data_IF_892537694116
#
_entry.id   IF_892537694116
#
_cell.length_a   1.000
_cell.length_b   1.000
_cell.length_c   1.000
_cell.angle_alpha   90.00
_cell.angle_beta   90.00
_cell.angle_gamma   90.00
#
_symmetry.space_group_name_H-M   'P 1'
#
loop_
_entity.id
_entity.type
_entity.pdbx_description
1 polymer ?
#
# COMPACT_ATOMS: atom_id res chain seq x y z
N UNK A 1 -16.76 2.68 24.13
CA UNK A 1 -15.41 2.47 23.17
C UNK A 1 -15.23 3.02 22.17
N UNK A 2 -14.38 3.43 21.32
CA UNK A 2 -14.36 4.54 20.11
C UNK A 2 -13.56 3.85 18.99
N UNK A 3 -13.11 2.67 19.69
CA UNK A 3 -12.50 1.93 18.77
C UNK A 3 -13.38 0.65 18.08
N UNK A 4 -13.27 0.62 17.05
CA UNK A 4 -14.13 -0.62 16.39
C UNK A 4 -12.91 -1.90 16.04
N UNK A 5 -11.97 -1.39 15.80
CA UNK A 5 -10.52 -2.78 16.17
C UNK A 5 -10.25 -2.92 17.00
N UNK A 6 -9.07 -3.88 16.90
CA UNK A 6 -8.41 -4.42 18.56
C UNK A 6 -7.20 -4.00 17.94
N UNK A 7 -7.06 -3.22 19.54
CA UNK A 7 -5.49 -2.14 18.90
C UNK A 7 -4.57 -3.87 20.03
N UNK A 8 -3.38 -3.16 19.55
CA UNK A 8 -2.46 -4.36 20.21
C UNK A 8 -0.87 -3.58 20.07
N UNK A 9 0.13 -3.67 21.26
CA UNK A 9 1.21 -3.18 21.25
C UNK A 9 2.34 -4.37 21.34
N UNK A 10 3.59 -4.14 20.89
CA UNK A 10 4.48 -5.13 21.20
C UNK A 10 5.88 -3.90 21.99
N UNK A 11 7.06 -4.79 22.29
CA UNK A 11 8.04 -4.07 22.94
C UNK A 11 9.40 -4.51 21.62
N UNK A 12 9.05 -5.03 21.03
CA UNK A 12 10.28 -5.17 19.59
C UNK A 12 8.96 -5.52 18.72
N UNK A 13 8.97 -4.20 17.82
CA UNK A 13 8.72 -4.32 16.36
C UNK A 13 9.07 -4.76 15.20
N UNK A 14 10.50 -5.25 15.25
CA UNK A 14 11.69 -5.86 14.47
C UNK A 14 11.48 -7.25 14.69
N UNK A 15 11.53 -8.25 15.41
CA UNK A 15 10.99 -9.30 15.60
C UNK A 15 9.50 -9.57 15.29
N UNK A 16 8.78 -8.97 15.50
CA UNK A 16 7.35 -9.23 15.43
C UNK A 16 7.20 -9.24 13.56
N UNK A 17 8.18 -8.40 13.11
CA UNK A 17 7.62 -7.88 11.04
C UNK A 17 8.58 -9.15 10.66
N UNK A 18 9.61 -9.92 11.51
CA UNK A 18 10.46 -10.79 10.83
C UNK A 18 9.26 -12.07 11.09
N UNK A 19 8.97 -12.27 12.01
CA UNK A 19 7.83 -13.57 12.28
C UNK A 19 6.71 -13.35 10.92
N UNK A 20 6.49 -12.16 11.14
CA UNK A 20 5.62 -12.20 10.27
C UNK A 20 5.46 -11.81 8.70
N UNK A 21 6.56 -11.91 8.23
CA UNK A 21 7.30 -12.01 6.91
C UNK A 21 7.14 -13.51 6.97
N UNK A 22 8.42 -14.04 7.86
CA UNK A 22 8.38 -15.90 7.78
C UNK A 22 6.57 -16.54 7.77
N UNK A 23 5.75 -16.31 8.49
CA UNK A 23 4.42 -16.29 7.73
C UNK A 23 3.95 -16.33 6.49
N UNK A 24 4.66 -15.64 5.45
CA UNK A 24 4.28 -15.32 4.34
C UNK A 24 3.58 -13.51 4.33
N UNK A 25 3.40 -12.71 5.40
CA UNK A 25 2.91 -11.60 5.47
C UNK A 25 3.62 -10.73 4.54
N UNK A 26 3.38 -10.06 3.59
CA UNK A 26 4.47 -8.77 3.26
C UNK A 26 4.00 -7.63 3.71
N UNK A 27 5.16 -7.26 3.87
CA UNK A 27 5.79 -6.17 5.28
C UNK A 27 6.45 -4.44 4.13
N UNK A 28 5.02 -3.82 3.82
CA UNK A 28 5.33 -2.68 3.75
C UNK A 28 5.37 -1.28 4.16
N UNK A 29 6.41 -0.69 3.70
CA UNK A 29 6.77 0.62 4.54
C UNK A 29 6.26 1.86 3.77
N UNK A 30 5.97 3.06 4.41
CA UNK A 30 5.41 4.27 4.16
C UNK A 30 6.72 5.06 4.04
N UNK A 31 6.78 5.79 2.96
CA UNK A 31 8.02 6.83 2.66
C UNK A 31 7.17 8.35 2.02
N UNK A 32 7.94 9.75 2.52
CA UNK A 32 7.44 10.84 1.37
C UNK A 32 7.43 11.05 0.63
N UNK A 33 7.28 12.20 -0.39
CA UNK A 33 8.27 11.84 -1.71
C UNK A 33 9.34 12.38 -1.90
N UNK A 34 10.06 11.93 -2.51
CA UNK A 34 11.45 12.29 -2.78
C UNK A 34 12.55 11.96 -1.82
N UNK A 35 12.00 11.46 -0.88
CA UNK A 35 12.84 10.43 0.38
C UNK A 35 12.83 9.04 0.13
N UNK A 36 13.57 8.51 -1.16
CA UNK A 36 13.47 7.61 -1.58
C UNK A 36 14.53 6.28 -0.95
N UNK A 37 14.31 5.61 -0.42
CA UNK A 37 15.34 4.70 0.50
C UNK A 37 16.17 3.92 -0.85
N UNK A 38 17.35 3.81 -0.84
CA UNK A 38 18.48 3.30 -1.73
C UNK A 38 18.52 1.79 -2.10
N UNK A 39 18.08 1.14 -1.16
CA UNK A 39 18.27 -0.48 -0.95
C UNK A 39 17.01 -1.22 -0.74
N UNK A 40 15.78 -0.30 -1.40
CA UNK A 40 14.13 -0.44 -0.78
C UNK A 40 13.35 -0.25 -2.10
N UNK A 41 13.11 -1.28 -2.88
CA UNK A 41 11.79 -0.54 -4.04
C UNK A 41 11.10 -0.09 -3.14
N UNK A 42 10.55 1.54 -4.25
CA UNK A 42 9.52 2.54 -3.85
C UNK A 42 8.45 2.11 -4.73
N UNK A 43 7.44 1.74 -4.58
CA UNK A 43 6.01 2.14 -5.39
C UNK A 43 5.25 3.08 -5.07
N UNK A 44 4.13 3.65 -5.85
CA UNK A 44 3.14 4.99 -5.96
C UNK A 44 2.20 3.53 -5.32
N UNK A 45 1.25 4.54 -4.07
CA UNK A 45 0.11 3.70 -3.52
C UNK A 45 -1.13 3.27 -4.72
N UNK A 46 -0.96 3.83 -6.00
CA UNK A 46 -1.75 3.37 -6.73
C UNK A 46 -1.77 2.51 -7.71
N UNK A 47 -0.44 2.15 -7.69
CA UNK A 47 0.68 0.98 -8.34
C UNK A 47 0.19 -0.39 -7.26
N UNK A 48 0.51 -0.24 -6.11
CA UNK A 48 0.10 -1.40 -5.26
C UNK A 48 -0.62 -1.88 -5.40
N UNK A 49 -0.84 -3.49 -5.68
CA UNK A 49 -1.70 -4.65 -5.38
C UNK A 49 -1.69 -5.52 -3.78
N UNK A 50 -3.11 -5.44 -3.93
CA UNK A 50 -3.55 -6.01 -2.43
C UNK A 50 -3.36 -7.64 -2.46
N UNK A 51 -2.84 -8.27 -2.54
CA UNK A 51 -2.88 -9.54 -3.08
C UNK A 51 -2.61 -10.71 -2.01
N UNK A 52 -1.50 -10.62 -1.04
CA UNK A 52 -1.00 -11.13 0.34
C UNK A 52 -1.45 -10.80 1.48
N UNK A 53 -2.05 -11.44 2.70
CA UNK A 53 -1.60 -10.43 3.75
C UNK A 53 -0.64 -9.73 4.19
N UNK A 54 -1.02 -8.57 4.59
CA UNK A 54 -0.13 -7.31 4.31
C UNK A 54 0.11 -6.66 5.73
N UNK A 55 1.11 -6.20 6.14
CA UNK A 55 1.41 -5.37 7.42
C UNK A 55 1.78 -3.95 6.49
N UNK A 56 1.04 -2.54 7.07
CA UNK A 56 1.38 -1.15 6.36
C UNK A 56 2.24 -0.26 7.90
N UNK A 57 3.07 -0.41 7.53
CA UNK A 57 4.13 0.33 8.34
C UNK A 57 3.93 1.87 8.23
N UNK A 58 3.24 2.90 9.46
CA UNK A 58 3.11 3.86 8.85
C UNK A 58 4.15 4.72 10.45
N UNK A 59 5.21 5.93 9.88
CA UNK A 59 6.26 6.42 10.16
C UNK A 59 5.59 7.20 11.70
N UNK A 60 6.75 7.60 12.30
CA UNK A 60 7.12 8.95 13.15
C UNK A 60 6.66 9.83 12.30
N UNK A 61 6.20 10.85 13.06
CA UNK A 61 5.62 12.22 12.15
C UNK A 61 7.14 13.00 12.40
N UNK A 62 7.27 13.59 11.17
CA UNK A 62 8.62 14.30 10.94
C UNK A 62 10.05 13.06 10.54
N UNK A 63 10.12 12.22 11.27
CA UNK A 63 11.17 11.24 11.27
C UNK A 63 10.69 9.78 10.41
N UNK A 64 9.70 9.79 9.92
CA UNK A 64 9.24 8.34 9.32
C UNK A 64 9.61 7.45 10.24
N UNK A 65 9.72 5.84 9.51
CA UNK A 65 10.34 4.56 9.89
C UNK A 65 12.20 4.47 10.05
N UNK A 66 12.34 4.46 11.54
CA UNK A 66 13.86 4.09 11.29
C UNK A 66 14.66 3.44 10.76
N UNK A 67 15.62 3.21 10.25
CA UNK A 67 16.21 2.40 9.14
C UNK A 67 16.33 0.77 9.10
N UNK A 68 16.28 0.73 10.63
CA UNK A 68 15.98 -0.87 11.02
C UNK A 68 14.91 -1.20 10.93
N UNK A 69 13.36 -0.37 10.79
CA UNK A 69 12.49 -1.15 10.79
C UNK A 69 12.59 -1.14 8.79
N UNK A 70 12.97 -0.04 8.30
CA UNK A 70 13.05 0.09 6.78
C UNK A 70 13.39 -0.94 6.38
N UNK A 71 14.40 -1.31 6.97
CA UNK A 71 15.38 -2.74 6.30
C UNK A 71 14.38 -4.32 6.03
N UNK A 72 13.46 -3.45 6.65
CA UNK A 72 12.49 -5.67 7.17
C UNK A 72 11.29 -4.91 6.06
N UNK A 73 11.25 -4.47 5.53
CA UNK A 73 10.19 -3.55 4.57
C UNK A 73 10.56 -4.30 2.77
N UNK A 74 9.90 -5.28 2.76
CA UNK A 74 9.66 -5.73 1.18
C UNK A 74 10.09 -4.59 0.24
N UNK A 75 8.98 -3.86 0.72
CA UNK A 75 8.81 -2.14 -0.24
C UNK A 75 8.40 -1.26 0.17
N UNK A 76 8.69 -0.39 -0.22
CA UNK A 76 8.01 1.18 0.38
C UNK A 76 7.13 1.73 0.00
N UNK A 77 5.99 2.48 -0.16
CA UNK A 77 4.81 3.11 -0.58
C UNK A 77 4.85 4.07 -0.22
N UNK A 78 4.54 5.36 -1.37
CA UNK A 78 4.59 6.57 -1.01
C UNK A 78 3.47 7.41 -1.85
N UNK A 79 3.20 8.38 -1.68
CA UNK A 79 1.28 9.50 -2.29
C UNK A 79 2.10 10.14 -3.22
N UNK A 80 2.06 9.45 -4.56
CA UNK A 80 2.27 10.94 -5.15
C UNK A 80 1.39 12.07 -4.94
N UNK A 81 2.29 12.87 -5.45
CA UNK A 81 1.64 14.52 -5.22
C UNK A 81 1.04 14.82 -6.41
N UNK A 82 -0.25 15.05 -6.37
CA UNK A 82 -1.06 15.61 -7.75
C UNK A 82 -0.64 16.80 -8.97
N UNK A 83 0.48 17.55 -8.03
CA UNK A 83 1.40 18.49 -8.65
C UNK A 83 2.54 18.58 -7.82
N UNK A 84 3.56 19.94 -8.72
CA UNK A 84 4.68 19.84 -7.91
C UNK A 84 4.45 20.43 -6.60
N UNK A 85 5.61 19.75 -5.49
CA UNK A 85 5.59 20.48 -4.42
C UNK A 85 5.89 21.75 -4.19
N UNK A 86 5.71 22.49 -3.23
CA UNK A 86 6.23 23.53 -2.74
C UNK A 86 7.14 23.96 -1.93
N UNK A 87 8.30 24.47 -2.02
CA UNK A 87 9.63 23.99 -1.07
C UNK A 87 9.24 24.07 0.31
N UNK A 88 9.47 23.36 0.81
CA UNK A 88 9.30 23.25 2.42
C UNK A 88 7.61 22.29 2.60
N UNK A 89 6.88 21.70 2.02
CA UNK A 89 6.02 20.52 2.04
C UNK A 89 6.36 19.29 2.28
N UNK A 90 7.04 19.02 2.76
CA UNK A 90 7.87 17.49 3.00
C UNK A 90 7.11 16.39 3.53
N UNK A 91 5.76 16.32 4.09
CA UNK A 91 5.17 15.42 4.22
C UNK A 91 3.52 15.22 4.78
N UNK A 92 2.54 14.64 4.21
CA UNK A 92 1.73 14.68 4.99
C UNK A 92 1.63 14.31 6.45
N UNK A 93 0.39 14.49 7.00
CA UNK A 93 0.05 14.24 8.69
C UNK A 93 -0.18 13.27 8.28
N UNK A 94 0.39 11.88 9.35
CA UNK A 94 0.09 10.69 9.43
C UNK A 94 -1.13 10.25 9.30
N UNK A 95 -1.99 10.73 9.50
CA UNK A 95 -3.26 10.17 9.68
C UNK A 95 -4.20 10.71 8.39
N UNK A 96 -3.79 11.64 7.43
CA UNK A 96 -4.09 12.04 6.34
C UNK A 96 -3.38 10.61 5.23
N UNK A 97 -1.67 10.63 5.54
CA UNK A 97 -1.77 9.08 5.07
C UNK A 97 -2.22 7.96 4.82
N UNK A 98 -2.14 7.75 6.26
CA UNK A 98 -2.66 6.55 6.82
C UNK A 98 -4.56 6.79 5.48
N UNK A 99 -4.98 7.47 5.89
CA UNK A 99 -6.26 7.51 5.66
C UNK A 99 -6.19 7.36 3.56
N UNK A 100 -5.65 7.74 2.80
CA UNK A 100 -5.41 7.44 1.71
C UNK A 100 -4.72 6.43 1.52
N UNK A 101 -3.89 5.97 1.80
CA UNK A 101 -3.03 4.88 2.03
C UNK A 101 -4.16 3.79 1.57
N UNK A 102 -5.23 3.27 3.01
CA UNK A 102 -5.99 2.78 3.21
C UNK A 102 -7.17 2.76 1.95
N UNK A 103 -7.88 3.96 1.92
CA UNK A 103 -8.24 3.86 0.64
C UNK A 103 -8.31 3.08 -0.77
N UNK A 104 -7.19 3.30 -0.58
CA UNK A 104 -6.76 3.11 -2.00
C UNK A 104 -6.21 1.53 -2.78
N UNK A 105 -5.49 1.11 -1.21
CA UNK A 105 -5.51 -0.16 -0.91
C UNK A 105 -6.53 -0.71 -1.23
N UNK A 106 -7.64 -0.65 -0.41
CA UNK A 106 -8.72 -1.50 0.23
C UNK A 106 -9.80 -0.91 -1.14
N UNK A 107 -10.22 0.02 -1.88
CA UNK A 107 -10.57 0.40 -3.19
C UNK A 107 -10.41 -0.70 -4.15
N UNK A 108 -8.99 -0.79 -4.33
CA UNK A 108 -9.09 -2.02 -5.13
C UNK A 108 -9.37 -3.51 -5.23
N UNK A 109 -8.97 -3.79 -3.73
CA UNK A 109 -9.84 -5.10 -3.12
C UNK A 109 -11.07 -5.58 -3.60
N UNK A 110 -11.61 -4.24 -3.46
CA UNK A 110 -13.50 -4.44 -4.23
C UNK A 110 -13.62 -4.47 -5.91
N UNK A 111 -12.35 -4.77 -6.55
CA UNK A 111 -12.63 -4.89 -7.96
C UNK A 111 -12.11 -6.16 -8.45
N UNK A 112 -12.11 -6.83 -7.30
CA UNK A 112 -11.38 -8.95 -7.29
C UNK A 112 -12.37 -9.43 -6.92
N UNK A 113 -13.28 -10.31 -7.84
CA UNK A 113 -14.41 -11.33 -7.17
C UNK A 113 -13.73 -11.94 -6.51
N UNK A 114 -14.50 -12.00 -4.79
CA UNK A 114 -14.32 -12.63 -4.15
C UNK A 114 -13.85 -14.14 -4.75
N UNK A 115 -12.73 -14.92 -4.48
CA UNK A 115 -12.59 -16.84 -4.62
C UNK A 115 -12.80 -17.20 -3.53
N UNK A 116 -14.42 -17.48 -3.31
CA UNK A 116 -14.71 -18.43 -2.44
C UNK A 116 -14.31 -19.63 -2.28
N UNK A 117 -12.88 -19.98 -1.89
CA UNK A 117 -13.10 -21.39 -1.27
C UNK A 117 -14.35 -22.23 -1.71
N UNK A 118 -14.49 -22.84 -2.58
CA UNK A 118 -15.51 -24.22 -2.92
C UNK A 118 -14.57 -24.95 -3.35
N UNK A 119 -14.64 -26.13 -1.91
CA UNK A 119 -13.81 -27.85 -2.47
C UNK A 119 -14.44 -28.29 -3.58
N UNK A 120 -13.82 -28.69 -4.33
CA UNK A 120 -13.92 -29.85 -4.54
C UNK A 120 -14.26 -30.13 -6.63
N UNK A 121 -13.40 -30.54 -7.65
CA UNK A 121 -13.95 -31.24 -8.71
C UNK A 121 -14.31 -30.31 -10.05
N UNK A 122 -13.47 -30.81 -11.17
CA UNK A 122 -13.75 -31.31 -12.35
C UNK A 122 -13.71 -30.01 -13.77
N UNK A 123 -12.45 -29.99 -14.20
CA UNK A 123 -12.80 -30.52 -15.94
C UNK A 123 -13.01 -29.26 -16.63
N UNK A 124 -11.86 -28.48 -17.11
CA UNK A 124 -11.77 -28.29 -18.60
C UNK A 124 -12.68 -27.06 -19.62
N UNK A 125 -11.66 -26.28 -20.00
CA UNK A 125 -11.80 -24.98 -20.81
C UNK A 125 -12.08 -23.80 -21.05
N UNK A 126 -11.05 -22.88 -21.36
CA UNK A 126 -11.26 -21.48 -21.74
C UNK A 126 -12.14 -21.08 -23.17
N UNK A 127 -12.51 -19.87 -22.05
CA UNK A 127 -12.77 -19.12 -23.39
C UNK A 127 -12.78 -17.42 -22.61
N UNK A 128 -11.87 -16.90 -24.17
CA UNK A 128 -11.38 -14.78 -23.89
C UNK A 128 -12.86 -14.49 -24.01
N UNK A 129 -12.89 -13.35 -23.79
CA UNK A 129 -13.83 -12.02 -23.49
C UNK A 129 -13.24 -11.02 -22.87
N UNK A 130 -12.73 -10.05 -23.82
CA UNK A 130 -12.98 -8.50 -24.57
C UNK A 130 -13.09 -7.37 -23.66
N UNK A 131 -11.99 -6.78 -23.90
CA UNK A 131 -11.51 -5.61 -24.02
C UNK A 131 -13.00 -4.70 -23.19
N UNK A 132 -12.27 -3.49 -22.70
CA UNK A 132 -13.67 -2.48 -21.93
C UNK A 132 -12.37 -0.82 -22.44
N UNK A 133 -12.69 -0.73 -24.10
CA UNK A 133 -12.50 0.62 -24.10
C UNK A 133 -12.69 2.34 -22.97
N UNK A 134 -11.55 2.20 -22.61
CA UNK A 134 -11.57 3.54 -21.88
C UNK A 134 -11.43 4.66 -23.13
N UNK A 135 -12.31 5.53 -23.71
CA UNK A 135 -12.03 6.29 -24.61
C UNK A 135 -11.11 7.76 -23.66
N UNK A 136 -9.41 7.80 -23.94
CA UNK A 136 -8.94 8.89 -23.59
C UNK A 136 -9.51 10.10 -24.43
N UNK A 137 -10.35 11.18 -23.45
CA UNK A 137 -10.86 12.43 -24.00
C UNK A 137 -9.25 13.10 -23.61
N UNK A 138 -8.97 14.49 -24.02
CA UNK A 138 -7.73 15.63 -24.03
C UNK A 138 -8.32 16.07 -23.37
N UNK A 139 -8.89 16.63 -22.16
CA UNK A 139 -9.16 18.01 -21.46
C UNK A 139 -8.01 18.85 -21.63
N UNK A 140 -8.24 19.45 -22.91
CA UNK A 140 -7.06 20.39 -23.20
C UNK A 140 -7.90 22.06 -22.33
N UNK A 141 -6.96 22.35 -21.23
CA UNK A 141 -7.05 23.76 -20.80
C UNK A 141 -5.73 24.23 -20.88
N UNK A 142 -5.85 25.51 -21.40
CA UNK A 142 -5.08 26.37 -21.49
C UNK A 142 -5.65 27.55 -20.78
N UNK A 143 -5.12 28.05 -19.65
CA UNK A 143 -4.37 29.09 -19.47
C UNK A 143 -3.40 28.62 -18.22
#
# INVERSE_FOLDING_TARGET
VMEVFDVFSTDDVQELLKTKSEEGWEILGTVGHGKIPEDIPVATCSDFRWTEPTVLLLGNEGYGLCPETQMLCHRMLTIAPGRDLEFGVESLNVSVAAGILLHVICNQRNNHPRVTASEGEGGAQSMAATDCNQKNEPTNILA
#
